data_IF_912494649908
#
_entry.id   IF_912494649908
#
_cell.length_a   1.000
_cell.length_b   1.000
_cell.length_c   1.000
_cell.angle_alpha   90.00
_cell.angle_beta   90.00
_cell.angle_gamma   90.00
#
_symmetry.space_group_name_H-M   'P 1'
#
loop_
_entity.id
_entity.type
_entity.pdbx_description
1 polymer ?
#
# COMPACT_ATOMS: atom_id res chain seq x y z
N UNK A 1 1.01 5.27 12.38
CA UNK A 1 1.76 4.29 13.26
C UNK A 1 0.83 3.45 14.08
N UNK A 2 1.21 2.55 13.99
CA UNK A 2 0.01 1.60 15.48
C UNK A 2 0.90 1.01 16.72
N UNK A 3 0.84 1.55 17.54
CA UNK A 3 1.44 1.57 18.83
C UNK A 3 1.34 -0.03 19.48
N UNK A 4 2.22 -0.74 20.13
CA UNK A 4 2.05 -2.02 20.98
C UNK A 4 2.57 -1.92 22.03
N UNK A 5 2.62 -2.90 23.38
CA UNK A 5 2.74 -2.09 24.81
C UNK A 5 4.50 -1.81 24.71
N UNK A 6 4.59 -0.80 24.64
CA UNK A 6 5.82 -0.01 25.16
C UNK A 6 6.61 0.69 23.82
N UNK A 7 6.09 0.52 22.78
CA UNK A 7 6.80 1.31 21.35
C UNK A 7 5.76 0.90 19.91
N UNK A 8 6.35 1.83 18.90
CA UNK A 8 5.58 1.82 17.39
C UNK A 8 5.46 0.12 16.87
N UNK A 9 4.38 -0.40 16.55
CA UNK A 9 4.53 -1.68 16.08
C UNK A 9 4.69 -2.02 14.40
N UNK A 10 4.28 -0.91 13.98
CA UNK A 10 4.03 -0.60 12.75
C UNK A 10 3.83 1.05 12.00
N UNK A 11 4.36 0.97 10.37
CA UNK A 11 3.66 1.93 10.07
C UNK A 11 3.10 1.65 8.69
N UNK A 12 3.06 2.62 7.80
CA UNK A 12 2.07 2.78 6.25
C UNK A 12 2.49 4.10 5.85
N UNK A 13 3.31 4.25 4.53
CA UNK A 13 3.80 5.33 3.84
C UNK A 13 2.70 5.36 2.95
N UNK A 14 1.89 6.54 2.42
CA UNK A 14 1.20 6.66 1.39
C UNK A 14 1.49 8.28 0.76
N UNK A 15 1.07 8.50 -0.55
CA UNK A 15 1.07 9.54 -1.60
C UNK A 15 0.36 9.61 -1.87
N UNK A 16 0.09 11.01 -2.73
CA UNK A 16 -0.85 11.05 -3.51
C UNK A 16 0.34 11.38 -4.97
N UNK A 17 0.00 10.20 -5.72
CA UNK A 17 0.28 10.43 -7.02
C UNK A 17 0.10 10.67 -8.39
N UNK A 18 0.85 11.54 -9.01
CA UNK A 18 -0.24 12.11 -10.52
C UNK A 18 0.69 11.97 -11.97
N UNK A 19 1.96 11.57 -11.59
CA UNK A 19 2.10 10.36 -12.71
C UNK A 19 1.23 9.10 -12.57
N UNK A 20 1.27 8.89 -14.05
CA UNK A 20 0.61 7.48 -13.97
C UNK A 20 0.77 6.24 -13.35
N UNK A 21 -0.07 5.78 -12.54
CA UNK A 21 -0.26 4.44 -12.01
C UNK A 21 -0.72 3.22 -12.92
N UNK A 22 0.43 2.03 -12.58
CA UNK A 22 -0.93 1.08 -13.70
C UNK A 22 -2.19 0.70 -12.96
N UNK A 23 -2.60 0.63 -14.18
CA UNK A 23 -4.10 0.45 -14.18
C UNK A 23 -5.03 1.05 -13.45
N UNK A 24 -4.51 2.68 -13.32
CA UNK A 24 -5.41 3.62 -12.66
C UNK A 24 -6.11 4.52 -13.71
N UNK A 25 -7.49 4.86 -14.04
CA UNK A 25 -8.31 5.85 -14.58
C UNK A 25 -8.34 7.12 -14.23
N UNK A 26 -8.19 7.37 -12.96
CA UNK A 26 -8.00 8.79 -12.26
C UNK A 26 -6.70 9.45 -11.93
N UNK A 27 -6.92 10.75 -11.55
CA UNK A 27 -5.72 11.30 -11.06
C UNK A 27 -6.27 12.64 -10.62
N UNK A 28 -5.40 12.54 -9.13
CA UNK A 28 -4.64 12.27 -8.78
C UNK A 28 -4.66 10.43 -7.62
N UNK A 29 -4.43 10.21 -7.77
CA UNK A 29 -4.32 8.68 -6.90
C UNK A 29 -3.70 8.67 -5.99
N UNK A 30 -4.36 7.87 -4.64
CA UNK A 30 -3.72 7.27 -3.66
C UNK A 30 -2.47 6.36 -3.79
N UNK A 31 -1.48 6.42 -3.17
CA UNK A 31 -0.48 5.59 -3.47
C UNK A 31 -0.04 4.55 -1.88
N UNK A 32 0.36 3.38 -1.75
CA UNK A 32 1.14 2.80 -0.79
C UNK A 32 2.08 2.58 -1.02
N UNK A 33 3.16 3.24 -0.49
CA UNK A 33 4.22 3.51 -0.63
C UNK A 33 4.98 2.53 0.09
N UNK A 34 4.53 2.04 1.07
CA UNK A 34 5.19 0.80 2.07
C UNK A 34 4.53 0.60 2.77
N UNK A 35 3.92 -0.50 3.66
CA UNK A 35 3.46 -1.02 4.89
C UNK A 35 4.23 -1.97 5.93
N UNK A 36 4.14 -1.70 6.70
CA UNK A 36 4.90 -2.70 7.86
C UNK A 36 4.60 -3.00 9.15
N UNK A 37 4.67 -4.07 9.41
CA UNK A 37 4.01 -4.58 10.82
C UNK A 37 5.10 -5.42 11.73
N UNK A 38 5.81 -5.25 12.79
CA UNK A 38 6.48 -6.31 13.52
C UNK A 38 6.32 -7.77 13.87
N UNK A 39 7.07 -8.48 13.38
CA UNK A 39 6.43 -10.24 13.54
C UNK A 39 5.36 -10.51 14.30
N UNK A 40 5.64 -9.76 15.73
CA UNK A 40 4.71 -10.58 16.91
C UNK A 40 3.46 -10.11 16.99
N UNK A 41 3.63 -8.77 15.94
CA UNK A 41 1.77 -7.71 16.40
C UNK A 41 1.28 -8.34 14.42
N UNK A 42 1.84 -9.01 13.60
CA UNK A 42 0.87 -9.20 12.70
C UNK A 42 -0.21 -10.34 13.11
N UNK A 43 -1.45 -10.47 12.16
CA UNK A 43 -2.37 -10.77 12.22
C UNK A 43 -3.26 -10.81 13.21
N UNK A 44 -3.31 -9.47 13.90
CA UNK A 44 -4.10 -8.96 14.57
C UNK A 44 -4.44 -7.51 14.08
N UNK A 45 -5.03 -7.61 12.68
CA UNK A 45 -5.64 -6.39 11.74
C UNK A 45 -4.64 -5.13 11.86
N UNK A 46 -3.56 -4.92 12.51
CA UNK A 46 -2.92 -3.56 12.29
C UNK A 46 -2.18 -3.27 11.07
N UNK A 47 -2.34 -3.91 10.67
CA UNK A 47 -1.78 -3.99 8.82
C UNK A 47 -3.08 -3.30 7.84
N UNK A 48 -4.62 -3.75 8.01
CA UNK A 48 -5.52 -3.41 6.98
C UNK A 48 -6.20 -2.09 8.46
N UNK A 49 -5.76 -1.54 9.70
CA UNK A 49 -6.29 -0.76 10.22
C UNK A 49 -5.45 0.81 9.86
N UNK A 50 -4.13 0.71 9.51
CA UNK A 50 -2.91 1.41 8.99
C UNK A 50 -3.72 1.87 7.33
N UNK A 51 -3.82 0.59 6.76
CA UNK A 51 -4.04 0.53 5.17
C UNK A 51 -5.46 1.92 5.61
N UNK A 52 -6.63 1.37 5.94
CA UNK A 52 -7.77 2.17 6.16
C UNK A 52 -7.28 3.59 6.35
N UNK A 53 -6.90 4.30 7.22
CA UNK A 53 -6.20 5.89 7.57
C UNK A 53 -5.45 6.09 5.84
N UNK A 54 -4.85 5.22 5.64
CA UNK A 54 -4.19 5.60 4.02
C UNK A 54 -5.23 5.85 3.44
N UNK A 55 -6.27 5.39 3.05
CA UNK A 55 -7.12 5.39 2.48
C UNK A 55 -8.23 6.50 2.74
N UNK A 56 -8.54 6.76 3.41
CA UNK A 56 -8.96 7.79 4.34
C UNK A 56 -8.63 9.20 4.13
N UNK A 57 -7.52 8.98 3.96
CA UNK A 57 -6.33 10.58 3.72
C UNK A 57 -6.21 10.70 2.32
N UNK A 58 -6.29 9.38 1.42
CA UNK A 58 -6.02 10.15 -0.20
C UNK A 58 -7.52 10.19 -0.68
N UNK A 59 -8.51 9.50 -0.12
CA UNK A 59 -10.14 10.33 -0.50
C UNK A 59 -10.26 11.82 0.02
N UNK A 60 -9.62 11.94 1.36
CA UNK A 60 -9.47 13.14 1.75
C UNK A 60 -8.94 14.28 0.75
N UNK A 61 -7.81 14.18 0.16
CA UNK A 61 -7.48 14.81 -0.93
C UNK A 61 -7.83 14.26 -2.01
N UNK A 62 -9.69 13.94 -2.55
CA UNK A 62 -10.02 13.84 -3.76
C UNK A 62 -9.77 12.60 -4.56
N UNK A 63 -8.98 11.79 -4.47
CA UNK A 63 -8.37 10.24 -4.76
C UNK A 63 -10.08 9.28 -5.09
N UNK A 64 -10.20 9.01 -6.02
CA UNK A 64 -10.92 8.02 -6.24
C UNK A 64 -10.40 6.66 -6.66
N UNK A 65 -9.32 6.62 -6.30
CA UNK A 65 -8.66 5.22 -6.43
C UNK A 65 -7.14 5.24 -6.10
N UNK A 66 -6.95 4.20 -5.56
CA UNK A 66 -5.83 3.91 -4.58
C UNK A 66 -5.32 2.66 -4.70
N UNK A 67 -3.84 2.62 -5.07
CA UNK A 67 -2.88 1.78 -5.58
C UNK A 67 -1.90 1.68 -4.60
N UNK A 68 -1.20 0.24 -5.15
CA UNK A 68 -0.15 -0.50 -4.48
C UNK A 68 0.81 -1.24 -5.57
N UNK A 69 1.66 -1.48 -4.82
CA UNK A 69 2.79 -2.67 -5.75
C UNK A 69 3.23 -3.40 -4.68
N UNK A 70 3.65 -4.90 -5.00
CA UNK A 70 4.80 -5.59 -4.54
C UNK A 70 5.23 -6.25 -5.38
N UNK A 71 6.49 -6.97 -4.82
CA UNK A 71 7.80 -7.75 -5.53
C UNK A 71 7.16 -8.99 -5.95
N UNK A 72 7.37 -9.01 -7.16
CA UNK A 72 6.81 -10.39 -7.77
C UNK A 72 6.50 -12.09 -6.49
N UNK A 73 7.62 -12.39 -6.03
CA UNK A 73 7.76 -13.47 -4.94
C UNK A 73 7.43 -12.83 -3.90
N UNK A 74 6.89 -11.93 -3.31
CA UNK A 74 6.14 -10.90 -2.09
C UNK A 74 4.79 -11.68 -1.92
N UNK A 75 4.85 -13.30 -1.82
CA UNK A 75 3.63 -13.69 -1.89
C UNK A 75 2.48 -13.23 -0.18
N UNK A 76 3.35 -12.84 0.42
CA UNK A 76 2.70 -12.31 2.23
C UNK A 76 2.22 -11.15 1.31
N UNK A 77 2.86 -9.84 1.12
CA UNK A 77 2.32 -9.11 0.42
C UNK A 77 0.88 -9.20 -0.86
N UNK A 78 1.66 -9.96 -1.51
CA UNK A 78 0.11 -9.53 -2.65
C UNK A 78 -0.96 -10.75 -1.57
N UNK A 79 -1.04 -11.62 -1.18
CA UNK A 79 -1.91 -11.79 -0.33
C UNK A 79 -2.89 -11.12 0.42
N UNK A 80 -2.04 -10.23 0.82
CA UNK A 80 -2.37 -8.72 2.54
C UNK A 80 -2.88 -8.57 1.24
N UNK A 81 -2.46 -7.52 0.03
CA UNK A 81 -3.28 -6.65 -1.24
C UNK A 81 -4.80 -7.39 -1.38
N UNK A 82 -4.75 -8.80 -2.03
CA UNK A 82 -5.85 -9.11 -2.34
C UNK A 82 -6.72 -9.24 -1.39
N UNK A 83 -6.97 -9.83 0.42
CA UNK A 83 -7.52 -9.79 1.31
C UNK A 83 -8.14 -8.50 1.45
N UNK A 84 -7.54 -7.02 1.40
CA UNK A 84 -7.72 -5.63 1.96
C UNK A 84 -8.49 -5.70 1.05
N UNK A 85 -9.01 -5.86 -0.52
CA UNK A 85 -9.65 -5.12 -1.93
C UNK A 85 -9.04 -4.58 -2.91
N UNK A 86 -7.69 -5.03 -3.02
CA UNK A 86 -7.09 -4.26 -4.39
C UNK A 86 -6.89 -5.66 -4.80
N UNK A 87 -7.21 -5.46 -6.39
CA UNK A 87 -7.64 -6.28 -7.37
C UNK A 87 -6.21 -5.83 -7.99
N UNK A 88 -5.42 -7.22 -8.93
CA UNK A 88 -4.47 -7.45 -9.39
C UNK A 88 -4.43 -6.76 -10.98
N UNK A 89 -4.20 -5.34 -10.74
CA UNK A 89 -3.66 -4.96 -12.12
C UNK A 89 -3.03 -4.97 -13.42
N UNK A 90 -1.67 -5.43 -12.96
CA UNK A 90 -0.77 -6.32 -13.77
C UNK A 90 0.53 -6.81 -13.15
N UNK A 91 1.66 -7.78 -13.93
CA UNK A 91 2.45 -7.86 -13.61
C UNK A 91 3.94 -7.31 -14.50
N UNK A 92 4.58 -6.61 -13.67
CA UNK A 92 5.46 -6.01 -14.83
C UNK A 92 7.17 -6.59 -14.75
N UNK A 93 8.01 -6.59 -15.76
CA UNK A 93 9.27 -6.56 -15.52
C UNK A 93 9.76 -4.73 -15.80
N UNK A 94 10.46 -4.42 -14.66
CA UNK A 94 11.19 -3.47 -14.30
C UNK A 94 12.70 -3.11 -15.20
N UNK A 95 13.05 -2.57 -15.72
CA UNK A 95 14.36 -2.38 -16.91
C UNK A 95 15.24 -0.84 -16.56
N UNK A 96 16.71 -1.05 -16.15
CA UNK A 96 17.23 0.45 -16.30
C UNK A 96 18.59 0.27 -16.84
N UNK A 97 18.67 1.24 -17.39
CA UNK A 97 20.25 1.28 -18.75
C UNK A 97 21.00 2.76 -17.98
N UNK A 98 22.28 2.79 -17.48
CA UNK A 98 22.95 3.83 -17.26
C UNK A 98 22.90 4.24 -18.76
N UNK A 99 23.09 5.72 -18.62
CA UNK A 99 23.32 5.84 -20.11
C UNK A 99 24.84 6.83 -20.26
#
# INVERSE_FOLDING_TARGET
>A
MVSGEGGHAGFALCRLRRDYVEGTNSSPEGYLEGIFVEKEFRRRGYASALLKACEAWAASGGCTEFAADCGLENEPSRNFHLNTGFAEANRIICFVKKL
#
